data_IF_350085272273
#
_entry.id   IF_350085272273
#
_cell.length_a   1.000
_cell.length_b   1.000
_cell.length_c   1.000
_cell.angle_alpha   90.00
_cell.angle_beta   90.00
_cell.angle_gamma   90.00
#
_symmetry.space_group_name_H-M   'P 1'
#
loop_
_entity.id
_entity.type
_entity.pdbx_description
1 polymer ?
#
# COMPACT_ATOMS: atom_id res chain seq x y z
N UNK A 1 -25.75 21.13 2.35
CA UNK A 1 -24.23 20.36 1.48
C UNK A 1 -24.50 20.20 0.28
N UNK A 2 -24.43 20.43 -0.99
CA UNK A 2 -25.07 19.73 -2.33
C UNK A 2 -23.64 18.97 -2.90
N UNK A 3 -24.14 17.55 -3.33
CA UNK A 3 -23.33 16.61 -3.30
C UNK A 3 -23.48 16.35 -4.97
N UNK A 4 -22.97 15.69 -5.79
CA UNK A 4 -22.86 14.80 -6.98
C UNK A 4 -22.87 13.35 -6.94
N UNK A 5 -24.28 12.49 -7.25
CA UNK A 5 -23.85 10.92 -6.94
C UNK A 5 -22.84 10.60 -7.94
N UNK A 6 -21.52 9.58 -7.67
CA UNK A 6 -20.58 9.30 -9.02
C UNK A 6 -21.65 7.74 -9.40
N UNK A 7 -22.44 7.49 -9.21
CA UNK A 7 -23.04 6.09 -9.86
C UNK A 7 -24.16 6.58 -10.41
N UNK A 8 -25.12 7.71 -10.31
CA UNK A 8 -26.02 8.24 -11.05
C UNK A 8 -26.01 9.77 -11.64
N UNK A 9 -25.22 10.13 -11.34
CA UNK A 9 -24.96 11.39 -12.17
C UNK A 9 -25.54 12.31 -11.28
N UNK A 10 -26.85 12.36 -10.56
CA UNK A 10 -28.12 13.56 -10.03
C UNK A 10 -27.10 14.20 -8.47
N UNK A 11 -27.67 15.13 -8.94
CA UNK A 11 -27.38 16.32 -7.63
C UNK A 11 -28.19 15.84 -6.53
N UNK A 12 -27.94 16.13 -5.53
CA UNK A 12 -28.62 15.89 -3.77
C UNK A 12 -28.16 16.87 -3.36
N UNK A 13 -29.14 17.46 -1.98
CA UNK A 13 -28.72 17.89 -1.12
C UNK A 13 -29.09 17.46 0.19
N UNK A 14 -27.88 17.53 1.08
CA UNK A 14 -27.81 17.28 2.78
C UNK A 14 -27.51 18.00 3.66
N UNK A 15 -28.76 17.77 4.64
CA UNK A 15 -28.23 18.92 5.69
C UNK A 15 -27.19 17.96 6.44
N UNK A 16 -25.93 18.78 7.07
CA UNK A 16 -24.96 18.28 7.75
C UNK A 16 -24.99 18.44 8.91
N UNK A 17 -26.05 19.35 9.17
CA UNK A 17 -26.17 19.71 11.16
C UNK A 17 -26.38 18.29 12.10
N UNK A 18 -27.59 17.37 11.33
CA UNK A 18 -27.93 16.05 11.92
C UNK A 18 -27.56 15.09 10.81
N UNK A 19 -26.24 14.30 11.40
CA UNK A 19 -25.82 13.05 10.16
C UNK A 19 -26.24 11.82 10.83
N UNK A 20 -26.65 11.17 10.25
CA UNK A 20 -27.50 9.73 10.43
C UNK A 20 -26.56 8.61 9.81
N UNK A 21 -26.37 7.04 10.12
CA UNK A 21 -26.23 6.32 8.87
C UNK A 21 -26.07 6.19 8.06
N UNK A 22 -28.00 6.29 7.75
CA UNK A 22 -28.73 6.62 6.92
C UNK A 22 -28.47 7.64 5.52
N UNK A 23 -27.74 8.56 6.29
CA UNK A 23 -27.18 9.73 5.21
C UNK A 23 -25.90 9.35 4.58
N UNK A 24 -25.20 8.59 4.55
CA UNK A 24 -24.19 8.29 3.94
C UNK A 24 -24.47 6.94 2.49
N UNK A 25 -25.81 7.18 2.36
CA UNK A 25 -25.74 6.82 0.57
C UNK A 25 -26.77 8.25 0.01
N UNK A 26 -26.43 7.97 -1.32
CA UNK A 26 -27.16 8.52 -2.36
C UNK A 26 -28.31 8.08 -2.25
N UNK A 27 -29.48 9.42 -2.13
CA UNK A 27 -31.41 8.71 -1.89
C UNK A 27 -31.80 8.36 -3.41
N UNK A 28 -31.01 8.33 -4.52
CA UNK A 28 -31.33 8.40 -5.31
C UNK A 28 -30.85 6.84 -6.44
N UNK A 29 -29.49 6.02 -5.38
CA UNK A 29 -29.37 4.85 -6.28
C UNK A 29 -28.70 4.16 -5.20
N UNK A 30 -28.26 4.30 -3.65
CA UNK A 30 -27.93 3.53 -2.93
C UNK A 30 -26.66 4.05 -2.54
N UNK A 31 -25.88 4.83 -3.45
CA UNK A 31 -24.42 4.73 -3.51
C UNK A 31 -23.97 5.38 -1.96
N UNK A 32 -23.17 4.55 -1.53
CA UNK A 32 -22.45 4.93 -0.22
C UNK A 32 -21.18 5.62 -1.18
N UNK A 33 -21.42 7.41 -0.34
CA UNK A 33 -20.21 8.25 -0.65
C UNK A 33 -19.42 8.57 0.30
N UNK A 34 -19.59 8.21 1.47
CA UNK A 34 -18.27 8.24 2.13
C UNK A 34 -17.94 6.91 2.25
N UNK A 35 -16.49 7.27 2.22
CA UNK A 35 -14.97 6.34 1.70
C UNK A 35 -14.49 6.84 3.51
N UNK A 36 -13.98 5.03 3.34
CA UNK A 36 -12.90 4.98 4.51
C UNK A 36 -11.58 6.02 4.26
N UNK A 37 -11.14 6.41 5.51
CA UNK A 37 -9.63 7.20 5.11
C UNK A 37 -8.73 6.13 4.83
N UNK A 38 -7.55 6.43 3.71
CA UNK A 38 -6.63 5.26 4.14
C UNK A 38 -5.71 5.96 4.79
N UNK A 39 -4.95 4.89 5.72
CA UNK A 39 -3.93 4.69 6.44
C UNK A 39 -2.62 4.79 5.41
N UNK A 40 -1.78 5.62 5.48
CA UNK A 40 -0.34 4.92 5.05
C UNK A 40 0.28 3.74 5.95
N UNK A 41 0.19 2.77 5.39
CA UNK A 41 0.85 1.91 5.72
C UNK A 41 2.63 1.53 5.96
N UNK A 42 3.72 1.44 6.62
CA UNK A 42 4.95 1.52 6.47
C UNK A 42 5.37 0.05 5.59
N UNK A 43 5.66 0.60 4.66
CA UNK A 43 6.62 -0.82 3.33
C UNK A 43 7.58 0.24 3.13
N UNK A 44 8.17 -1.20 2.90
CA UNK A 44 10.05 -1.21 2.99
C UNK A 44 9.95 -1.31 1.63
N UNK A 45 10.34 -0.45 0.41
CA UNK A 45 10.59 -0.30 -0.99
C UNK A 45 12.22 -0.25 -1.45
N UNK A 46 12.38 -1.90 -1.52
CA UNK A 46 13.94 -1.78 -1.90
C UNK A 46 14.12 -1.58 -3.89
N UNK A 47 15.19 -0.21 -3.88
CA UNK A 47 15.19 0.06 -5.43
C UNK A 47 15.84 -0.72 -5.27
N UNK A 48 15.70 -1.02 -6.79
CA UNK A 48 16.88 -1.57 -7.83
C UNK A 48 17.20 -0.98 -9.19
N UNK A 49 18.26 -0.71 -9.30
CA UNK A 49 18.55 -0.48 -10.65
C UNK A 49 18.46 -1.79 -11.98
N UNK A 50 18.69 -1.19 -12.90
CA UNK A 50 18.42 -1.88 -14.15
C UNK A 50 19.15 -3.26 -13.79
N UNK A 51 18.88 -4.26 -14.19
CA UNK A 51 18.95 -5.72 -13.85
C UNK A 51 20.47 -6.47 -14.79
N UNK A 52 20.36 -5.67 -15.83
CA UNK A 52 21.15 -5.60 -17.54
C UNK A 52 22.20 -5.03 -16.76
N UNK A 53 22.40 -3.66 -16.17
CA UNK A 53 23.49 -2.90 -15.21
C UNK A 53 24.07 -3.41 -14.29
N UNK A 54 23.17 -3.62 -13.07
CA UNK A 54 23.16 -4.29 -12.03
C UNK A 54 22.32 -5.86 -11.40
N UNK A 55 22.87 -6.42 -11.45
CA UNK A 55 22.11 -7.92 -11.40
C UNK A 55 22.32 -8.44 -10.12
N UNK A 56 22.86 -7.31 -9.18
CA UNK A 56 22.77 -8.27 -7.30
C UNK A 56 21.60 -8.49 -6.56
N UNK A 57 20.35 -7.99 -7.37
CA UNK A 57 19.28 -8.36 -6.92
C UNK A 57 18.58 -9.65 -7.35
N UNK A 58 18.91 -9.81 -8.35
CA UNK A 58 18.17 -11.03 -9.24
C UNK A 58 19.35 -12.48 -8.72
N UNK A 59 18.81 -13.46 -8.44
CA UNK A 59 18.71 -14.84 -7.51
C UNK A 59 19.54 -15.71 -9.22
N UNK A 60 20.50 -16.05 -9.83
CA UNK A 60 20.69 -16.83 -10.79
C UNK A 60 20.59 -18.51 -9.78
N UNK A 61 20.17 -19.21 -10.21
CA UNK A 61 20.23 -20.94 -9.95
C UNK A 61 21.40 -21.37 -10.40
N UNK A 62 22.09 -21.43 -11.01
CA UNK A 62 22.78 -22.10 -11.90
C UNK A 62 24.24 -21.97 -11.60
N UNK A 63 24.20 -20.86 -11.07
CA UNK A 63 25.47 -20.34 -9.87
C UNK A 63 25.72 -21.07 -8.63
N UNK A 64 26.83 -21.61 -8.75
CA UNK A 64 27.02 -22.58 -7.27
C UNK A 64 27.17 -21.46 -6.28
N UNK A 65 26.58 -21.30 -5.56
CA UNK A 65 26.58 -20.56 -3.81
C UNK A 65 27.90 -20.39 -2.97
N UNK A 66 28.02 -19.38 -2.89
CA UNK A 66 29.43 -19.26 -2.18
C UNK A 66 29.16 -18.69 -0.61
N UNK A 67 29.07 -19.93 0.23
CA UNK A 67 28.39 -19.82 1.51
C UNK A 67 29.32 -18.92 2.20
N UNK A 68 30.39 -18.36 2.10
CA UNK A 68 31.27 -17.34 2.31
C UNK A 68 30.71 -15.88 2.77
N UNK A 69 29.89 -15.73 1.69
CA UNK A 69 29.21 -14.68 1.67
C UNK A 69 27.45 -14.19 2.06
N UNK A 70 27.12 -15.46 2.83
CA UNK A 70 26.01 -15.45 3.96
C UNK A 70 26.14 -15.01 4.79
N UNK A 71 25.29 -13.86 5.20
CA UNK A 71 25.14 -13.62 6.44
C UNK A 71 25.06 -14.39 7.65
N UNK A 72 24.69 -15.39 7.37
CA UNK A 72 24.37 -16.62 8.90
C UNK A 72 25.46 -17.17 8.94
N UNK A 73 26.73 -17.18 7.91
CA UNK A 73 27.92 -18.17 8.60
C UNK A 73 28.84 -17.32 8.61
N UNK A 74 28.87 -16.01 9.24
CA UNK A 74 29.68 -15.06 9.55
C UNK A 74 30.39 -15.44 11.24
N UNK A 75 31.02 -15.84 11.51
CA UNK A 75 31.46 -15.83 12.61
C UNK A 75 32.10 -14.08 13.32
N UNK A 76 31.23 -13.57 14.18
CA UNK A 76 31.07 -12.48 14.51
C UNK A 76 31.75 -12.39 16.55
N UNK A 77 31.94 -13.85 16.67
CA UNK A 77 32.53 -13.82 18.10
C UNK A 77 33.34 -12.71 18.12
N UNK A 78 34.32 -12.70 17.52
CA UNK A 78 35.55 -11.51 17.92
C UNK A 78 34.58 -10.41 17.99
N UNK A 79 33.69 -10.00 17.63
CA UNK A 79 33.02 -8.55 18.03
C UNK A 79 32.33 -8.47 19.27
N UNK A 80 31.91 -9.53 19.67
CA UNK A 80 31.30 -9.06 20.85
C UNK A 80 32.23 -9.31 22.18
N UNK A 81 32.80 -7.56 22.34
CA UNK A 81 33.64 -7.32 23.75
C UNK A 81 32.49 -7.38 25.04
#
# INVERSE_FOLDING_TARGET
MAFLCKKCKKAFRKDMTTYEESDEYCPHCDNHYVIEARTPHAAIGVEGDDPRINSKLLKDERVKEDFSRSLFNQDITDRLG
#
